data_IF_381950971248
#
_entry.id   IF_381950971248
#
_cell.length_a   1.000
_cell.length_b   1.000
_cell.length_c   1.000
_cell.angle_alpha   90.00
_cell.angle_beta   90.00
_cell.angle_gamma   90.00
#
_symmetry.space_group_name_H-M   'P 1'
#
loop_
_entity.id
_entity.type
_entity.pdbx_description
1 polymer ?
#
# COMPACT_ATOMS: atom_id res chain seq x y z
N UNK A 1 18.24 5.74 32.83
CA UNK A 1 19.35 5.64 31.47
C UNK A 1 17.79 6.34 30.25
N UNK A 2 18.17 7.27 29.87
CA UNK A 2 17.41 7.56 28.76
C UNK A 2 17.84 7.26 27.63
N UNK A 3 16.82 6.58 26.84
CA UNK A 3 16.81 6.25 25.41
C UNK A 3 16.08 7.38 24.32
N UNK A 4 16.27 7.82 22.97
CA UNK A 4 15.74 8.52 22.31
C UNK A 4 15.97 7.67 21.22
N UNK A 5 14.56 7.15 20.33
CA UNK A 5 14.71 7.22 19.43
C UNK A 5 14.89 7.92 18.26
N UNK A 6 16.33 7.75 17.54
CA UNK A 6 16.30 9.08 16.29
C UNK A 6 16.39 8.16 14.96
N UNK A 7 15.74 9.27 14.00
CA UNK A 7 15.38 8.44 12.82
C UNK A 7 14.57 7.42 12.55
N UNK A 8 13.32 7.79 13.58
CA UNK A 8 12.33 6.78 13.08
C UNK A 8 11.58 7.11 11.76
N UNK A 9 11.42 5.65 11.63
CA UNK A 9 10.37 5.58 9.97
C UNK A 9 9.04 5.41 10.68
N UNK A 10 8.38 6.12 9.95
CA UNK A 10 7.32 6.42 10.61
C UNK A 10 6.26 5.92 9.11
N UNK A 11 5.07 5.76 9.64
CA UNK A 11 4.06 4.63 8.60
C UNK A 11 3.08 5.10 9.39
N UNK A 12 1.95 5.57 8.57
CA UNK A 12 0.98 6.09 8.80
C UNK A 12 -0.47 5.09 8.60
N UNK A 13 -1.60 4.80 9.83
CA UNK A 13 -2.30 3.90 9.32
C UNK A 13 -3.53 4.71 9.56
N UNK A 14 -4.48 4.18 9.19
CA UNK A 14 -6.30 4.99 9.05
C UNK A 14 -7.12 3.71 8.60
N UNK A 15 -8.53 4.38 8.88
CA UNK A 15 -9.25 3.24 8.46
C UNK A 15 -10.67 4.05 7.73
N UNK A 16 -10.57 4.19 6.84
CA UNK A 16 -12.45 4.20 6.17
C UNK A 16 -13.41 3.56 6.55
N UNK A 17 -13.42 2.95 7.67
CA UNK A 17 -14.42 1.42 8.16
C UNK A 17 -15.41 2.92 9.36
N UNK A 18 -15.35 4.24 9.37
CA UNK A 18 -15.64 5.13 10.83
C UNK A 18 -16.70 5.74 10.02
N UNK A 19 -16.77 5.44 8.32
CA UNK A 19 -17.81 6.59 7.34
C UNK A 19 -18.82 5.49 6.99
N UNK A 20 -20.23 5.87 7.84
CA UNK A 20 -21.46 5.06 7.85
C UNK A 20 -21.98 4.81 6.23
N UNK A 21 -21.62 4.79 5.30
CA UNK A 21 -21.30 4.87 4.25
C UNK A 21 -20.12 3.36 3.36
N UNK A 22 -19.50 2.86 4.65
CA UNK A 22 -18.16 2.38 3.75
C UNK A 22 -18.53 1.17 3.62
N UNK A 23 -19.53 0.00 4.14
CA UNK A 23 -19.70 -0.97 3.36
C UNK A 23 -20.15 -1.04 1.59
N UNK A 24 -21.02 0.03 1.76
CA UNK A 24 -21.45 0.49 0.48
C UNK A 24 -21.07 0.85 -0.41
N UNK A 25 -19.62 1.59 -0.18
CA UNK A 25 -18.16 2.29 -1.01
C UNK A 25 -17.75 1.25 -1.52
N UNK A 26 -17.20 0.20 -0.28
CA UNK A 26 -16.07 -0.98 -0.25
C UNK A 26 -16.66 -2.02 -1.27
N UNK A 27 -18.17 -2.02 -1.27
CA UNK A 27 -18.76 -3.28 -2.07
C UNK A 27 -18.75 -2.30 -3.87
N UNK A 28 -18.70 -1.47 -3.76
CA UNK A 28 -18.49 -0.77 -5.44
C UNK A 28 -17.28 -0.92 -5.26
N UNK A 29 -16.41 -0.63 -5.14
CA UNK A 29 -14.66 -0.52 -4.89
C UNK A 29 -14.75 -1.57 -5.38
N UNK A 30 -14.78 -2.99 -4.88
CA UNK A 30 -14.99 -4.76 -4.86
C UNK A 30 -15.11 -5.12 -6.43
N UNK A 31 -16.45 -4.58 -6.94
CA UNK A 31 -17.05 -4.88 -8.10
C UNK A 31 -16.65 -4.28 -9.10
N UNK A 32 -16.04 -3.26 -8.83
CA UNK A 32 -15.10 -1.97 -9.76
C UNK A 32 -13.82 -3.00 -10.24
N UNK A 33 -13.25 -3.53 -9.34
CA UNK A 33 -11.91 -4.22 -8.95
C UNK A 33 -11.64 -5.53 -9.79
N UNK A 34 -13.14 -6.11 -9.84
CA UNK A 34 -13.58 -7.10 -10.16
C UNK A 34 -13.45 -7.34 -11.95
N UNK A 35 -14.62 -6.53 -12.55
CA UNK A 35 -14.45 -6.44 -13.33
C UNK A 35 -13.23 -5.48 -14.59
N UNK A 36 -12.56 -4.53 -13.70
CA UNK A 36 -11.29 -4.66 -14.04
C UNK A 36 -10.43 -5.19 -14.26
N UNK A 37 -10.54 -6.54 -13.97
CA UNK A 37 -9.94 -7.94 -14.00
C UNK A 37 -10.09 -8.93 -15.42
N UNK A 38 -11.53 -8.12 -15.20
CA UNK A 38 -12.19 -9.44 -16.83
C UNK A 38 -11.63 -8.28 -17.54
N UNK A 39 -12.02 -6.86 -18.15
CA UNK A 39 -12.21 -6.15 -18.86
C UNK A 39 -10.66 -5.68 -19.55
N UNK A 40 -9.56 -5.22 -18.71
CA UNK A 40 -8.43 -5.04 -18.84
C UNK A 40 -7.48 -5.97 -19.61
N UNK A 41 -7.56 -6.23 -20.93
CA UNK A 41 -6.98 -7.25 -21.68
C UNK A 41 -5.25 -6.68 -21.83
N UNK A 42 -5.13 -5.26 -21.80
CA UNK A 42 -3.49 -4.86 -21.58
C UNK A 42 -2.78 -5.52 -20.29
N UNK A 43 -3.72 -5.09 -19.02
CA UNK A 43 -3.26 -5.53 -18.11
C UNK A 43 -3.20 -6.98 -17.52
N UNK A 44 -4.03 -7.79 -18.33
CA UNK A 44 -3.88 -9.01 -18.27
C UNK A 44 -2.89 -9.80 -19.01
N UNK A 45 -2.87 -9.15 -20.29
CA UNK A 45 -1.16 -9.63 -20.89
C UNK A 45 -0.48 -8.74 -20.05
N UNK A 46 -0.41 -7.60 -19.33
CA UNK A 46 1.43 -7.69 -18.58
C UNK A 46 1.75 -8.36 -17.33
N UNK A 47 0.26 -9.22 -16.56
CA UNK A 47 0.67 -9.88 -15.76
C UNK A 47 0.86 -11.63 -16.15
N UNK A 48 0.65 -11.75 -16.93
CA UNK A 48 1.04 -13.15 -18.08
C UNK A 48 2.77 -12.84 -18.46
N UNK A 49 2.87 -11.75 -18.87
CA UNK A 49 4.01 -11.58 -19.46
C UNK A 49 4.91 -11.52 -18.47
N UNK A 50 4.82 -10.96 -17.03
CA UNK A 50 5.92 -10.62 -16.18
C UNK A 50 5.55 -11.45 -14.98
N UNK A 51 4.99 -13.18 -15.07
CA UNK A 51 4.78 -14.01 -14.38
C UNK A 51 3.76 -13.18 -12.82
N UNK A 52 2.79 -12.21 -13.11
CA UNK A 52 2.50 -11.57 -11.98
C UNK A 52 0.99 -12.61 -11.67
N UNK A 53 1.10 -13.31 -10.21
CA UNK A 53 0.22 -14.29 -9.91
C UNK A 53 -0.93 -13.66 -9.46
N UNK A 54 -2.15 -13.06 -10.30
CA UNK A 54 -3.03 -12.57 -10.43
C UNK A 54 -3.37 -11.58 -11.23
N UNK A 55 -3.98 -10.25 -10.77
CA UNK A 55 -4.25 -9.23 -11.98
C UNK A 55 -3.50 -7.78 -11.34
N UNK A 56 -3.35 -7.32 -12.08
CA UNK A 56 -2.93 -5.76 -11.61
C UNK A 56 -2.70 -4.88 -12.47
N UNK A 57 -3.40 -3.62 -12.55
CA UNK A 57 -3.62 -2.82 -13.44
C UNK A 57 -2.28 -1.71 -13.45
N UNK A 58 -0.91 -1.90 -12.87
CA UNK A 58 -0.18 -1.43 -12.77
C UNK A 58 0.41 -0.52 -14.19
N UNK A 59 0.83 -1.72 -14.50
CA UNK A 59 0.73 -1.80 -16.11
C UNK A 59 0.17 -1.43 -17.38
N UNK A 60 -1.29 -0.74 -16.95
CA UNK A 60 -1.98 -0.44 -18.05
C UNK A 60 -3.14 0.66 -17.53
N UNK A 61 -3.37 0.89 -16.48
CA UNK A 61 -4.39 1.32 -15.91
C UNK A 61 -4.42 1.94 -14.54
N UNK A 62 -3.29 2.96 -14.49
CA UNK A 62 -3.18 3.75 -13.36
C UNK A 62 -3.39 5.07 -13.07
N UNK A 63 -4.45 5.54 -14.00
CA UNK A 63 -5.08 6.47 -14.17
C UNK A 63 -6.66 6.70 -13.75
N UNK A 64 -6.78 5.50 -12.70
CA UNK A 64 -8.63 5.07 -12.67
C UNK A 64 -9.27 5.90 -11.62
N UNK A 65 -8.82 7.36 -10.97
CA UNK A 65 -9.53 8.47 -10.92
C UNK A 65 -10.55 9.10 -11.94
N UNK A 66 -9.87 9.01 -12.97
CA UNK A 66 -10.05 9.86 -13.73
C UNK A 66 -11.07 9.17 -14.90
N UNK A 67 -11.06 7.31 -14.55
CA UNK A 67 -11.98 6.92 -15.49
C UNK A 67 -13.17 6.24 -15.19
N UNK A 68 -13.42 6.13 -14.00
CA UNK A 68 -13.91 5.71 -12.54
C UNK A 68 -14.64 6.51 -11.89
N UNK A 69 -15.85 6.82 -11.40
CA UNK A 69 -16.75 7.54 -10.37
C UNK A 69 -16.16 7.29 -8.92
N UNK A 70 -16.32 6.43 -8.87
CA UNK A 70 -15.58 5.21 -7.42
C UNK A 70 -14.32 5.72 -6.83
N UNK A 71 -13.16 5.42 -7.91
CA UNK A 71 -11.97 5.51 -7.46
C UNK A 71 -11.57 7.00 -7.42
N UNK A 72 -12.77 8.16 -7.98
CA UNK A 72 -12.42 9.76 -8.21
C UNK A 72 -12.91 10.08 -6.32
N UNK A 73 -14.29 9.53 -5.65
CA UNK A 73 -14.39 9.38 -4.22
C UNK A 73 -12.93 8.62 -3.62
N UNK A 74 -12.58 7.67 -4.01
CA UNK A 74 -11.29 6.94 -3.20
C UNK A 74 -10.50 8.03 -2.89
N UNK A 75 -10.08 8.81 -4.39
CA UNK A 75 -9.10 9.56 -4.15
C UNK A 75 -8.79 10.68 -3.08
N UNK A 76 -10.71 11.20 -3.23
CA UNK A 76 -10.91 12.33 -2.41
C UNK A 76 -10.61 11.80 -0.82
N UNK A 77 -10.73 10.92 -0.09
CA UNK A 77 -10.45 10.23 0.73
C UNK A 77 -9.10 10.39 1.06
N UNK A 78 -8.36 9.36 -0.19
CA UNK A 78 -6.98 9.32 0.23
C UNK A 78 -5.79 11.13 0.27
N UNK A 79 -6.40 11.89 -0.50
CA UNK A 79 -5.78 12.84 -0.53
C UNK A 79 -6.13 13.33 0.57
N UNK A 80 -6.82 13.36 1.40
CA UNK A 80 -7.15 14.01 3.54
C UNK A 80 -5.89 13.27 4.63
N UNK A 81 -5.82 12.37 3.94
CA UNK A 81 -4.53 10.97 4.75
C UNK A 81 -3.63 11.31 4.17
N UNK A 82 -3.25 12.03 2.71
CA UNK A 82 -1.86 12.03 2.16
C UNK A 82 -1.75 13.28 3.16
N UNK A 83 -2.12 14.17 3.22
CA UNK A 83 -1.99 15.73 3.89
C UNK A 83 -1.87 15.40 4.90
N UNK A 84 -2.84 14.62 5.64
CA UNK A 84 -2.42 14.45 7.41
C UNK A 84 -1.32 13.66 7.56
N UNK A 85 -0.93 12.78 6.46
CA UNK A 85 0.57 12.41 7.06
C UNK A 85 1.87 13.31 6.62
N UNK A 86 1.84 14.11 5.71
CA UNK A 86 2.24 15.18 4.83
C UNK A 86 2.72 16.05 6.01
N UNK A 87 1.99 16.34 7.15
CA UNK A 87 1.99 17.72 7.81
C UNK A 87 2.50 16.87 9.05
N UNK A 88 2.21 15.52 9.44
CA UNK A 88 2.74 14.41 10.74
C UNK A 88 4.49 14.67 9.97
N UNK A 89 4.65 14.44 8.91
CA UNK A 89 6.21 14.48 8.40
C UNK A 89 6.81 15.32 8.77
N UNK A 90 6.08 16.42 8.86
CA UNK A 90 6.61 18.15 8.98
C UNK A 90 7.11 18.70 7.36
N UNK A 91 6.85 17.88 6.36
CA UNK A 91 6.99 18.68 5.07
C UNK A 91 7.16 20.14 4.82
N UNK A 92 7.94 20.77 4.50
CA UNK A 92 8.38 21.51 3.92
C UNK A 92 8.08 21.63 2.70
N UNK A 93 6.53 21.92 2.05
CA UNK A 93 5.97 21.57 0.34
C UNK A 93 6.51 23.05 -0.13
N UNK A 94 6.78 24.38 0.18
CA UNK A 94 7.31 25.23 0.04
C UNK A 94 5.94 25.93 -1.33
N UNK A 95 4.97 25.95 -0.80
CA UNK A 95 3.69 26.08 -1.33
C UNK A 95 3.43 25.29 -2.63
N UNK A 96 3.91 23.93 -2.53
CA UNK A 96 3.46 23.05 -3.47
C UNK A 96 2.52 22.28 -2.68
N UNK A 97 1.86 20.85 -3.25
CA UNK A 97 1.12 19.88 -2.63
C UNK A 97 1.17 18.47 -3.32
N UNK A 98 1.32 17.65 -1.85
CA UNK A 98 0.75 16.74 -2.49
C UNK A 98 -0.33 15.94 -3.26
N UNK A 99 0.08 15.58 -4.66
CA UNK A 99 -1.01 15.29 -5.79
C UNK A 99 -0.56 13.60 -5.84
N UNK A 100 -1.96 12.87 -5.81
CA UNK A 100 -1.63 11.43 -6.26
C UNK A 100 -1.36 11.50 -7.43
N UNK A 101 -0.35 10.42 -7.88
CA UNK A 101 -0.20 10.48 -9.71
C UNK A 101 -0.50 9.32 -10.04
N UNK A 102 -0.78 8.19 -9.30
CA UNK A 102 -0.74 7.36 -9.67
C UNK A 102 -2.10 6.23 -8.51
N UNK A 103 -2.77 5.27 -9.10
CA UNK A 103 -3.98 4.69 -8.38
C UNK A 103 -3.72 3.21 -9.20
N UNK A 104 -3.89 2.27 -8.57
CA UNK A 104 -3.87 0.70 -9.48
C UNK A 104 -4.37 -0.28 -8.90
N UNK A 105 -5.29 -1.10 -9.05
CA UNK A 105 -6.00 -2.65 -8.36
C UNK A 105 -4.55 -3.56 -8.28
N UNK A 106 -4.88 -4.10 -7.53
CA UNK A 106 -3.82 -5.50 -7.11
C UNK A 106 -4.26 -6.46 -6.78
N UNK A 107 -5.12 -7.59 -7.81
CA UNK A 107 -5.72 -9.00 -6.94
C UNK A 107 -4.93 -9.90 -6.86
N UNK A 108 -4.07 -10.33 -5.73
CA UNK A 108 -3.43 -11.13 -5.42
C UNK A 108 -3.90 -12.55 -5.04
N UNK A 109 -3.83 -13.46 -5.91
CA UNK A 109 -4.09 -15.43 -6.15
C UNK A 109 -3.60 -15.57 -5.32
N UNK A 110 -4.13 -16.48 -4.30
CA UNK A 110 -3.34 -17.87 -3.68
C UNK A 110 -2.17 -17.86 -3.58
N UNK A 111 -1.37 -17.97 -3.14
CA UNK A 111 0.46 -18.43 -3.44
C UNK A 111 1.07 -16.70 -4.16
N UNK A 112 0.38 -16.26 -4.45
CA UNK A 112 0.68 -14.90 -5.19
C UNK A 112 1.41 -14.39 -4.29
N UNK A 113 2.54 -13.44 -4.55
CA UNK A 113 2.97 -12.31 -3.96
C UNK A 113 3.36 -10.87 -4.46
N UNK A 114 4.20 -9.77 -3.93
CA UNK A 114 4.98 -9.21 -4.60
C UNK A 114 6.04 -8.87 -4.12
N UNK A 115 7.00 -8.77 -4.97
CA UNK A 115 9.21 -8.71 -4.39
C UNK A 115 9.00 -7.28 -4.10
N UNK A 116 9.99 -7.30 -3.13
CA UNK A 116 10.87 -6.23 -2.45
C UNK A 116 11.11 -4.98 -3.04
N UNK A 117 10.51 -3.75 -2.96
CA UNK A 117 10.73 -3.11 -4.09
C UNK A 117 10.56 -1.29 -3.22
N UNK A 118 10.57 -0.35 -3.79
CA UNK A 118 10.54 0.82 -3.73
C UNK A 118 9.64 1.51 -4.72
N UNK A 119 9.86 2.85 -4.68
CA UNK A 119 9.28 3.81 -5.44
C UNK A 119 9.96 4.98 -5.66
N UNK A 120 10.94 4.98 -6.64
CA UNK A 120 12.16 5.60 -5.98
C UNK A 120 11.29 7.53 -6.99
N UNK A 121 10.20 7.36 -7.30
CA UNK A 121 9.98 9.23 -8.19
C UNK A 121 8.84 9.02 -7.50
N UNK A 122 8.50 9.17 -6.36
CA UNK A 122 6.81 9.18 -5.36
C UNK A 122 7.51 9.96 -4.10
N UNK A 123 6.61 10.90 -3.80
CA UNK A 123 6.77 11.31 -2.10
C UNK A 123 6.56 10.45 -1.18
N UNK A 124 5.19 10.04 -1.02
CA UNK A 124 4.25 9.16 -0.35
C UNK A 124 4.04 7.82 -1.53
N UNK A 125 3.81 6.38 -0.47
CA UNK A 125 3.23 5.94 -1.55
C UNK A 125 2.42 4.85 -0.37
N UNK A 126 1.34 4.29 -0.28
CA UNK A 126 0.06 3.71 -0.15
C UNK A 126 -0.43 2.54 -0.50
N UNK A 127 -1.26 1.96 0.04
CA UNK A 127 -2.02 1.07 0.60
C UNK A 127 -3.33 1.13 0.98
N UNK A 128 -4.67 0.87 -0.01
CA UNK A 128 -6.18 0.59 0.74
C UNK A 128 -6.59 -0.61 0.37
N UNK A 129 -7.00 -1.64 1.36
CA UNK A 129 -7.40 -2.64 1.09
C UNK A 129 -8.71 -3.10 1.55
N UNK A 130 -9.60 -4.04 0.41
CA UNK A 130 -10.66 -3.76 0.00
C UNK A 130 -11.08 -5.10 0.13
N UNK A 131 -10.76 -6.49 -0.04
CA UNK A 131 -11.09 -7.42 0.49
C UNK A 131 -9.71 -8.19 0.75
N UNK A 132 -9.68 -9.05 2.08
CA UNK A 132 -9.04 -9.59 3.01
C UNK A 132 -9.31 -10.89 3.98
N UNK A 133 -9.57 -11.81 2.76
CA UNK A 133 -9.85 -13.24 3.76
C UNK A 133 -8.57 -13.58 4.29
N UNK A 134 -9.58 -14.56 5.27
CA UNK A 134 -8.65 -14.88 6.79
C UNK A 134 -7.31 -15.79 5.58
N UNK A 135 -6.42 -15.26 6.25
CA UNK A 135 -4.48 -15.84 5.89
C UNK A 135 -4.52 -15.09 4.71
N UNK A 136 -4.94 -13.99 4.70
CA UNK A 136 -4.21 -12.62 3.32
C UNK A 136 -2.75 -12.57 4.18
N UNK A 137 -1.81 -12.19 3.09
CA UNK A 137 -0.97 -11.76 3.49
C UNK A 137 -0.48 -10.38 4.02
N UNK A 138 0.23 -9.94 4.50
CA UNK A 138 0.30 -8.95 5.47
C UNK A 138 1.57 -7.98 4.28
N UNK A 139 1.23 -6.70 4.58
CA UNK A 139 2.42 -5.96 4.18
C UNK A 139 3.61 -5.95 4.93
N UNK A 140 4.65 -6.62 4.39
CA UNK A 140 6.27 -6.45 5.07
C UNK A 140 6.67 -5.32 4.97
N UNK A 141 7.46 -4.65 5.75
CA UNK A 141 8.05 -3.53 5.49
C UNK A 141 9.73 -3.95 6.03
N UNK A 142 10.83 -3.13 5.84
CA UNK A 142 12.26 -3.65 5.83
C UNK A 142 12.52 -2.45 6.50
N UNK A 143 13.58 -2.83 7.11
CA UNK A 143 14.30 -1.50 8.20
C UNK A 143 15.32 -0.43 7.12
N UNK A 144 15.42 0.46 6.80
CA UNK A 144 16.45 1.15 5.70
C UNK A 144 17.67 1.18 6.15
N UNK A 145 18.30 0.51 7.10
CA UNK A 145 19.62 0.35 7.87
C UNK A 145 20.35 -0.64 7.61
N UNK A 146 18.83 -1.81 7.17
CA UNK A 146 19.43 -3.41 7.25
C UNK A 146 20.58 -3.60 6.49
N UNK A 147 20.81 -3.01 5.55
CA UNK A 147 22.09 -3.49 4.67
C UNK A 147 23.04 -2.83 5.27
N UNK A 148 23.20 -1.63 6.32
CA UNK A 148 24.50 -1.39 7.59
C UNK A 148 24.45 -2.48 8.54
N UNK A 149 23.75 -3.12 8.96
CA UNK A 149 23.80 -3.46 10.05
C UNK A 149 24.24 -5.57 9.93
N UNK A 150 25.76 -5.20 8.79
CA UNK A 150 25.92 -6.32 9.05
C UNK A 150 26.97 -7.41 10.18
N UNK A 151 27.23 -7.11 11.36
CA UNK A 151 27.54 -7.25 12.51
C UNK A 151 26.63 -7.22 13.83
N UNK A 152 25.40 -7.13 13.24
CA UNK A 152 24.51 -6.36 14.37
C UNK A 152 23.91 -7.71 15.13
N UNK A 153 23.88 -8.14 16.55
CA UNK A 153 23.52 -9.52 16.70
C UNK A 153 21.63 -9.36 16.18
N UNK A 154 21.10 -10.70 16.35
CA UNK A 154 19.94 -10.74 15.74
C UNK A 154 19.09 -10.06 17.25
N UNK A 155 18.02 -9.49 16.67
CA UNK A 155 16.90 -9.15 18.31
C UNK A 155 16.10 -10.55 18.67
N UNK A 156 15.87 -9.85 19.97
CA UNK A 156 14.70 -10.94 20.55
C UNK A 156 13.83 -11.83 20.03
N UNK A 157 12.71 -12.10 19.52
CA UNK A 157 11.66 -12.38 19.30
C UNK A 157 10.48 -11.70 19.90
N UNK A 158 10.60 -11.28 21.24
CA UNK A 158 9.20 -10.14 21.52
C UNK A 158 10.05 -8.23 21.29
N UNK A 159 11.00 -8.37 20.53
CA UNK A 159 11.38 -7.26 20.46
C UNK A 159 10.23 -5.60 19.72
N UNK A 160 9.99 -5.00 20.20
CA UNK A 160 9.31 -3.89 19.91
C UNK A 160 9.50 -3.89 18.24
N UNK A 161 8.24 -3.06 18.02
CA UNK A 161 7.93 -3.23 16.30
C UNK A 161 9.74 -2.04 15.51
N UNK A 162 9.41 -1.12 16.95
CA UNK A 162 10.86 -0.13 16.37
C UNK A 162 12.06 -0.55 16.29
N UNK A 163 12.16 -1.86 16.66
CA UNK A 163 13.83 -2.44 17.15
C UNK A 163 13.86 -3.42 15.86
N UNK A 164 12.85 -4.31 15.30
CA UNK A 164 12.47 -5.60 13.99
C UNK A 164 13.34 -4.77 13.07
N UNK A 165 13.96 -6.05 12.14
CA UNK A 165 14.12 -5.44 10.98
C UNK A 165 13.15 -6.03 9.82
N UNK A 166 11.96 -6.92 10.42
CA UNK A 166 11.08 -6.66 9.72
C UNK A 166 9.87 -6.16 10.34
N UNK A 167 8.86 -5.49 9.91
CA UNK A 167 7.25 -5.12 10.04
C UNK A 167 6.54 -5.57 9.20
N UNK A 168 5.13 -6.33 10.13
CA UNK A 168 4.57 -6.95 9.02
C UNK A 168 2.89 -6.45 10.05
N UNK A 169 2.65 -5.66 8.64
CA UNK A 169 1.29 -4.81 8.75
C UNK A 169 0.48 -5.68 8.10
N UNK A 170 -0.33 -5.99 9.15
CA UNK A 170 -2.09 -6.81 8.89
C UNK A 170 -2.90 -6.07 7.72
N UNK A 171 -3.27 -7.10 6.97
CA UNK A 171 -4.79 -6.52 6.01
C UNK A 171 -5.96 -6.73 6.79
N UNK A 172 -6.48 -5.13 6.61
CA UNK A 172 -8.08 -5.09 7.27
C UNK A 172 -8.94 -4.44 6.18
N UNK A 173 -9.56 -4.85 5.67
CA UNK A 173 -10.69 -4.38 4.61
C UNK A 173 -11.05 -2.96 5.37
N UNK A 174 -10.99 -1.58 4.59
CA UNK A 174 -11.17 -0.53 5.14
C UNK A 174 -9.44 0.45 5.29
N UNK A 175 -8.72 -0.40 6.00
CA UNK A 175 -7.43 0.07 6.29
C UNK A 175 -6.45 0.61 4.93
N UNK A 176 -6.04 1.70 5.52
CA UNK A 176 -5.12 2.53 4.56
C UNK A 176 -3.37 2.68 5.43
N UNK A 177 -3.04 2.16 4.67
CA UNK A 177 -1.25 2.29 4.98
C UNK A 177 -0.76 3.29 4.20
N UNK A 178 -0.10 4.19 4.88
CA UNK A 178 1.11 4.96 4.12
C UNK A 178 2.42 4.73 4.38
N UNK A 179 3.19 5.57 3.88
CA UNK A 179 5.06 5.40 3.88
C UNK A 179 5.45 6.65 3.00
N UNK A 180 6.62 6.70 3.40
CA UNK A 180 7.61 7.80 2.78
C UNK A 180 8.08 6.49 1.56
N UNK A 181 8.22 6.72 0.44
CA UNK A 181 8.22 5.73 -0.68
C UNK A 181 9.38 5.52 -1.17
N UNK A 182 10.55 5.73 -0.68
CA UNK A 182 11.89 5.58 -0.44
C UNK A 182 11.97 4.14 0.63
N UNK A 183 10.83 3.78 1.80
CA UNK A 183 10.98 2.43 2.22
C UNK A 183 10.41 1.00 1.50
N UNK A 184 11.33 0.19 1.57
CA UNK A 184 10.80 -0.97 1.06
C UNK A 184 10.37 -1.90 1.47
N UNK A 185 9.31 -2.46 0.45
CA UNK A 185 8.67 -2.95 1.50
C UNK A 185 7.97 -4.37 0.05
N UNK A 186 7.52 -5.29 0.36
CA UNK A 186 6.70 -6.51 0.20
C UNK A 186 5.52 -6.89 0.60
N UNK A 187 5.00 -7.93 -0.55
CA UNK A 187 3.54 -8.82 0.33
C UNK A 187 4.13 -10.12 -0.06
N UNK A 188 4.12 -10.99 1.07
CA UNK A 188 4.70 -12.32 0.63
C UNK A 188 3.99 -13.25 0.09
N UNK A 189 3.76 -14.42 -0.33
CA UNK A 189 3.18 -15.33 -0.82
C UNK A 189 1.58 -15.26 0.16
N UNK A 190 0.23 -15.22 -0.67
CA UNK A 190 -1.26 -14.74 -0.30
C UNK A 190 -1.44 -16.49 0.59
N UNK A 191 -1.45 -16.49 1.76
CA UNK A 191 -2.17 -18.02 2.17
C UNK A 191 -3.65 -17.49 2.42
N UNK A 192 -4.13 -16.77 1.63
CA UNK A 192 -5.44 -17.10 2.09
C UNK A 192 -6.40 -18.45 1.05
N UNK A 193 -7.29 -19.48 1.21
CA UNK A 193 -7.94 -19.42 -0.15
C UNK A 193 -8.52 -19.32 -1.24
N UNK A 194 -8.63 -17.40 -1.17
CA UNK A 194 -9.26 -16.76 -2.14
C UNK A 194 -8.26 -15.36 -2.24
N UNK A 195 -8.80 -14.71 -3.49
CA UNK A 195 -7.49 -13.61 -3.60
C UNK A 195 -7.93 -12.71 -2.36
N UNK A 196 -6.85 -11.63 -2.36
CA UNK A 196 -6.60 -10.44 -1.63
C UNK A 196 -6.70 -9.40 -2.48
N UNK A 197 -7.08 -8.24 -2.40
CA UNK A 197 -7.54 -7.09 -3.02
C UNK A 197 -6.99 -5.92 -2.30
N UNK A 198 -6.40 -5.13 -3.18
CA UNK A 198 -6.35 -3.98 -2.65
C UNK A 198 -5.66 -3.13 -3.57
N UNK A 199 -5.81 -1.68 -3.62
CA UNK A 199 -5.17 -0.80 -4.14
C UNK A 199 -4.74 0.26 -3.77
N UNK A 200 -3.02 0.26 -4.54
CA UNK A 200 -2.14 0.84 -4.44
C UNK A 200 -2.01 2.39 -5.24
N UNK A 201 -0.76 3.17 -4.61
CA UNK A 201 -1.16 4.39 -4.78
C UNK A 201 -0.30 4.92 -4.68
N UNK A 202 0.24 6.22 -5.23
CA UNK A 202 1.49 7.37 -5.18
C UNK A 202 1.08 8.61 -5.09
N UNK A 203 1.71 9.44 -4.60
CA UNK A 203 2.04 10.57 -4.33
C UNK A 203 2.69 11.54 -4.65
N UNK A 204 3.33 12.67 -5.38
CA UNK A 204 4.35 13.19 -5.87
C UNK A 204 3.86 14.51 -5.32
N UNK A 205 5.21 15.02 -5.13
CA UNK A 205 5.54 16.76 -4.39
C UNK A 205 5.08 17.43 -5.68
N UNK A 206 4.43 18.24 -5.63
CA UNK A 206 4.11 19.29 -7.39
C UNK A 206 3.81 20.96 -6.77
#
# INVERSE_FOLDING_TARGET
>A
MTLRPLFATPVYEATLTTDRSFENFNAEILEACEALAVEDRAGRAWCREHGYGGYTSYGSLNDLPQRMSVFGDLKRRLDRHARAFGEALHFDLRGRRLVLDSLWVNILKPGAGHSGHIHPHSALSGTVYVATPPGASALKLEDPRLPFMMAAPPRQDDAPEAARAFVYLQPEAGTVYMWESWLRHEVPPNRARSPRVSISFNYEWR
#
